data_IF_002858864720
#
_entry.id   IF_002858864720
#
_cell.length_a   1.000
_cell.length_b   1.000
_cell.length_c   1.000
_cell.angle_alpha   90.00
_cell.angle_beta   90.00
_cell.angle_gamma   90.00
#
_symmetry.space_group_name_H-M   'P 1'
#
loop_
_entity.id
_entity.type
_entity.pdbx_description
1 polymer ?
#
# COMPACT_ATOMS: atom_id res chain seq x y z
N UNK A 1 27.11 -12.24 15.04
CA UNK A 1 27.43 -11.48 16.60
C UNK A 1 26.38 -10.35 16.52
N UNK A 2 26.50 -9.76 15.92
CA UNK A 2 25.80 -7.99 16.02
C UNK A 2 24.28 -8.17 16.66
N UNK A 3 23.74 -9.28 16.02
CA UNK A 3 21.95 -9.73 15.83
C UNK A 3 21.76 -9.87 17.86
N UNK A 4 22.97 -10.43 18.15
CA UNK A 4 22.46 -10.91 19.82
C UNK A 4 22.88 -9.58 20.74
N UNK A 5 23.67 -8.81 20.39
CA UNK A 5 24.37 -7.67 20.84
C UNK A 5 23.13 -6.69 20.79
N UNK A 6 22.48 -6.30 19.74
CA UNK A 6 21.23 -5.55 19.66
C UNK A 6 19.90 -5.78 19.93
N UNK A 7 19.60 -7.38 20.31
CA UNK A 7 19.00 -7.66 21.65
C UNK A 7 19.04 -7.11 23.13
N UNK A 8 20.85 -7.53 23.15
CA UNK A 8 20.98 -6.86 24.88
C UNK A 8 20.67 -5.22 24.83
N UNK A 9 21.03 -4.97 23.90
CA UNK A 9 21.66 -3.13 24.18
C UNK A 9 19.55 -3.33 23.84
N UNK A 10 18.96 -3.63 23.09
CA UNK A 10 17.14 -3.38 23.63
C UNK A 10 16.91 -3.25 25.09
N UNK A 11 17.24 -4.65 25.26
CA UNK A 11 16.71 -4.91 26.46
C UNK A 11 16.93 -3.85 27.44
N UNK A 12 17.87 -3.47 27.92
CA UNK A 12 19.03 -2.67 28.76
C UNK A 12 18.12 -1.41 28.34
N UNK A 13 18.03 -1.02 27.30
CA UNK A 13 17.36 0.37 27.08
C UNK A 13 15.86 0.88 27.41
N UNK A 14 15.25 -0.73 27.32
CA UNK A 14 13.72 -0.82 28.04
C UNK A 14 13.88 -0.83 29.32
N UNK A 15 14.69 -1.40 30.24
CA UNK A 15 14.95 -1.51 31.60
C UNK A 15 15.41 0.31 32.20
N UNK A 16 16.49 1.13 31.54
CA UNK A 16 16.66 1.72 32.35
C UNK A 16 16.54 2.95 31.76
N UNK A 17 16.40 3.22 30.57
CA UNK A 17 15.81 4.50 29.74
C UNK A 17 17.06 5.19 29.19
N UNK A 18 18.30 4.56 29.62
CA UNK A 18 19.40 5.31 29.16
C UNK A 18 19.70 5.85 28.21
N UNK A 19 19.50 7.31 27.48
CA UNK A 19 19.85 7.61 26.04
C UNK A 19 20.98 7.31 25.81
N UNK A 20 22.30 7.28 26.06
CA UNK A 20 23.47 6.58 25.31
C UNK A 20 23.42 5.62 24.37
N UNK A 21 22.49 3.91 25.91
CA UNK A 21 21.87 2.79 25.00
C UNK A 21 21.11 2.71 23.83
N UNK A 22 20.54 3.86 23.64
CA UNK A 22 19.12 4.14 22.60
C UNK A 22 20.37 4.48 21.52
N UNK A 23 21.23 5.58 21.43
CA UNK A 23 21.97 5.98 20.67
C UNK A 23 23.04 4.47 19.50
N UNK A 24 23.38 3.75 21.10
CA UNK A 24 24.32 2.51 20.22
C UNK A 24 23.64 1.45 19.55
N UNK A 25 22.31 1.06 20.28
CA UNK A 25 21.48 0.23 19.68
C UNK A 25 21.32 1.13 18.04
N UNK A 26 20.82 2.28 17.82
CA UNK A 26 20.56 2.76 16.52
C UNK A 26 22.07 2.93 15.73
N UNK A 27 22.74 2.52 16.13
CA UNK A 27 23.80 2.99 15.71
C UNK A 27 24.37 1.20 15.05
N UNK A 28 23.88 0.56 15.76
CA UNK A 28 23.94 -1.40 15.38
C UNK A 28 23.10 -1.91 14.91
N UNK A 29 21.64 -0.74 14.65
CA UNK A 29 20.89 -0.82 13.61
C UNK A 29 20.96 -0.39 12.52
N UNK A 30 21.78 0.59 12.22
CA UNK A 30 21.89 1.09 10.67
C UNK A 30 23.13 0.13 10.32
N UNK A 31 24.12 -0.16 11.02
CA UNK A 31 25.05 -1.37 10.88
C UNK A 31 24.90 -2.45 9.64
N UNK A 32 23.58 -2.99 10.78
CA UNK A 32 22.92 -4.34 10.23
C UNK A 32 22.71 -4.21 9.03
N UNK A 33 21.58 -2.77 8.73
CA UNK A 33 21.04 -2.42 7.50
C UNK A 33 21.66 -2.84 6.47
N UNK A 34 22.51 -1.68 7.10
CA UNK A 34 23.94 -1.13 5.64
C UNK A 34 24.35 -2.59 5.00
N UNK A 35 24.53 -3.60 5.71
CA UNK A 35 25.21 -5.04 5.83
C UNK A 35 24.00 -5.46 4.94
N UNK A 36 22.71 -5.42 5.02
CA UNK A 36 22.08 -6.63 4.49
C UNK A 36 21.35 -6.03 3.09
N UNK A 37 21.49 -4.72 3.37
CA UNK A 37 21.23 -3.98 2.21
C UNK A 37 22.67 -4.72 1.16
N UNK A 38 23.56 -4.27 0.93
CA UNK A 38 25.01 -4.90 0.19
C UNK A 38 25.08 -5.90 0.31
N UNK A 39 24.67 -6.86 1.10
CA UNK A 39 24.35 -8.52 0.90
C UNK A 39 23.37 -8.49 -0.49
N UNK A 40 22.03 -7.94 0.03
CA UNK A 40 21.38 -8.08 -1.30
C UNK A 40 21.51 -7.57 -2.58
N UNK A 41 22.45 -6.59 -2.85
CA UNK A 41 23.08 -5.98 -3.73
C UNK A 41 23.74 -6.57 -4.74
N UNK A 42 24.89 -7.60 -3.75
CA UNK A 42 25.32 -8.04 -4.30
C UNK A 42 24.68 -9.32 -4.97
N UNK A 43 23.63 -9.80 -4.39
CA UNK A 43 23.27 -11.19 -4.74
C UNK A 43 22.20 -10.69 -6.21
N UNK A 44 21.95 -9.64 -5.94
CA UNK A 44 20.92 -9.22 -7.13
C UNK A 44 22.24 -8.90 -8.35
N UNK A 45 23.24 -8.32 -8.40
CA UNK A 45 24.27 -8.54 -9.19
C UNK A 45 24.83 -9.87 -9.46
N UNK A 46 24.96 -10.71 -8.64
CA UNK A 46 25.18 -12.41 -9.38
C UNK A 46 24.11 -12.53 -10.16
N UNK A 47 22.82 -12.12 -9.52
CA UNK A 47 21.75 -12.93 -10.71
C UNK A 47 21.24 -12.31 -11.57
N UNK A 48 21.81 -11.28 -12.02
CA UNK A 48 21.47 -10.50 -13.48
C UNK A 48 22.88 -10.37 -13.96
N UNK A 49 24.01 -10.78 -13.50
CA UNK A 49 25.17 -11.63 -14.39
C UNK A 49 24.78 -12.89 -14.92
N UNK A 50 24.09 -13.94 -13.77
CA UNK A 50 23.79 -15.06 -14.52
C UNK A 50 22.33 -14.78 -15.37
N UNK A 51 21.76 -14.21 -15.16
CA UNK A 51 20.45 -14.45 -16.42
C UNK A 51 20.82 -14.36 -17.62
N UNK A 52 22.06 -13.67 -17.95
CA UNK A 52 22.29 -12.91 -18.86
C UNK A 52 21.60 -12.69 -20.05
N UNK A 53 22.21 -11.38 -20.73
CA UNK A 53 21.75 -10.31 -21.44
C UNK A 53 20.52 -10.59 -22.20
N UNK A 54 19.52 -11.68 -21.92
CA UNK A 54 17.94 -12.49 -22.83
C UNK A 54 17.12 -11.47 -22.09
N UNK A 55 16.25 -10.88 -22.45
CA UNK A 55 14.98 -10.26 -21.46
C UNK A 55 13.97 -11.33 -21.29
N UNK A 56 13.95 -12.64 -22.18
CA UNK A 56 12.75 -13.79 -21.55
C UNK A 56 13.23 -13.89 -20.16
N UNK A 57 14.63 -14.43 -19.77
CA UNK A 57 15.26 -14.74 -18.46
C UNK A 57 15.05 -13.64 -17.14
N UNK A 58 15.07 -12.35 -17.97
CA UNK A 58 14.80 -11.28 -16.87
C UNK A 58 13.40 -10.98 -16.31
N UNK A 59 12.55 -11.66 -17.46
CA UNK A 59 11.10 -11.62 -16.85
C UNK A 59 10.74 -12.21 -16.23
N UNK A 60 11.32 -13.84 -16.27
CA UNK A 60 10.70 -15.06 -15.64
C UNK A 60 11.35 -14.85 -14.06
N UNK A 61 12.36 -14.12 -13.89
CA UNK A 61 12.75 -13.96 -12.92
C UNK A 61 12.41 -12.86 -12.19
N UNK A 62 11.88 -11.78 -12.29
CA UNK A 62 10.93 -10.92 -11.80
C UNK A 62 9.70 -11.07 -11.81
N UNK A 63 9.08 -12.53 -12.76
CA UNK A 63 7.27 -12.75 -12.22
C UNK A 63 7.64 -13.65 -10.69
N UNK A 64 8.82 -14.37 -10.85
CA UNK A 64 9.13 -15.48 -9.45
C UNK A 64 9.12 -14.26 -8.18
N UNK A 65 9.75 -13.56 -8.42
CA UNK A 65 10.22 -12.64 -7.23
C UNK A 65 8.73 -11.89 -6.93
N UNK A 66 8.19 -11.34 -7.62
CA UNK A 66 6.65 -10.64 -7.61
C UNK A 66 6.11 -11.68 -6.30
N UNK A 67 5.33 -10.61 -5.45
CA UNK A 67 4.16 -11.67 -4.39
C UNK A 67 3.32 -11.49 -5.97
N UNK A 68 2.30 -12.51 -5.27
CA UNK A 68 1.58 -13.05 -6.60
C UNK A 68 0.31 -12.02 -5.88
N UNK A 69 -0.28 -11.09 -7.01
CA UNK A 69 -1.54 -10.07 -6.80
C UNK A 69 -2.50 -10.87 -6.04
N UNK A 70 -3.31 -11.44 -5.42
CA UNK A 70 -4.48 -11.66 -5.25
C UNK A 70 -5.37 -10.79 -5.42
N UNK A 71 -5.74 -10.95 -6.62
CA UNK A 71 -7.36 -10.28 -6.90
C UNK A 71 -8.65 -11.10 -6.15
N UNK A 72 -9.37 -10.58 -5.37
CA UNK A 72 -10.84 -11.32 -4.66
C UNK A 72 -11.28 -11.60 -5.52
N UNK A 73 -11.90 -12.67 -5.81
CA UNK A 73 -12.78 -13.78 -6.67
C UNK A 73 -14.22 -12.07 -6.79
N UNK A 74 -14.49 -12.29 -7.70
CA UNK A 74 -15.94 -11.25 -8.76
C UNK A 74 -17.31 -11.98 -8.30
N UNK A 75 -17.68 -11.43 -7.73
CA UNK A 75 -18.90 -12.06 -7.09
C UNK A 75 -20.16 -11.43 -8.17
N UNK A 76 -20.66 -11.99 -8.95
CA UNK A 76 -21.79 -12.00 -9.90
C UNK A 76 -23.21 -12.15 -9.37
N UNK A 77 -24.03 -12.04 -10.29
CA UNK A 77 -25.46 -12.31 -9.67
C UNK A 77 -26.11 -13.90 -9.08
N UNK A 78 -25.23 -14.84 -9.56
CA UNK A 78 -25.67 -16.51 -9.24
C UNK A 78 -24.16 -16.73 -7.98
N UNK A 79 -23.01 -15.39 -7.31
CA UNK A 79 -22.48 -16.05 -6.76
C UNK A 79 -20.83 -15.56 -7.46
N UNK A 80 -20.21 -16.57 -6.37
CA UNK A 80 -18.47 -16.07 -6.69
C UNK A 80 -18.02 -16.66 -8.48
N UNK A 81 -17.77 -15.84 -8.85
CA UNK A 81 -17.27 -15.79 -10.74
C UNK A 81 -16.31 -16.58 -11.16
N UNK A 82 -15.55 -17.66 -11.47
CA UNK A 82 -14.09 -18.58 -11.61
C UNK A 82 -14.05 -18.25 -13.16
N UNK A 83 -15.11 -18.37 -14.16
CA UNK A 83 -14.79 -18.23 -15.65
C UNK A 83 -14.76 -17.28 -15.99
N UNK A 84 -13.67 -17.21 -16.78
CA UNK A 84 -13.28 -15.78 -17.49
C UNK A 84 -14.34 -14.90 -18.73
N UNK A 85 -15.46 -15.91 -19.23
CA UNK A 85 -16.36 -15.23 -20.05
C UNK A 85 -17.45 -14.45 -18.91
N UNK A 86 -17.67 -15.54 -17.82
CA UNK A 86 -18.87 -14.77 -16.77
C UNK A 86 -18.19 -13.40 -16.20
N UNK A 87 -16.78 -12.73 -16.04
CA UNK A 87 -16.24 -11.92 -15.43
C UNK A 87 -16.33 -10.94 -16.99
N UNK A 88 -15.98 -10.99 -17.95
CA UNK A 88 -15.82 -10.58 -19.07
C UNK A 88 -17.56 -9.51 -18.86
N UNK A 89 -18.13 -10.73 -18.81
CA UNK A 89 -20.26 -10.15 -18.65
C UNK A 89 -20.17 -9.10 -18.01
N UNK A 90 -19.81 -9.99 -16.89
CA UNK A 90 -19.90 -9.18 -15.31
C UNK A 90 -19.18 -7.41 -15.41
N UNK A 91 -17.66 -7.60 -16.31
CA UNK A 91 -17.96 -6.15 -16.60
C UNK A 91 -18.22 -5.35 -17.56
N UNK A 92 -18.97 -5.75 -18.72
CA UNK A 92 -19.46 -5.30 -19.70
C UNK A 92 -20.68 -5.15 -19.02
N UNK A 93 -21.61 -5.52 -18.25
CA UNK A 93 -23.20 -5.15 -17.24
C UNK A 93 -22.35 -3.83 -16.77
N UNK A 94 -21.75 -4.05 -15.60
CA UNK A 94 -21.38 -3.10 -14.76
C UNK A 94 -20.77 -1.90 -15.17
N UNK A 95 -19.99 -1.78 -16.37
CA UNK A 95 -19.74 -0.44 -17.86
C UNK A 95 -20.60 -0.04 -18.33
N UNK A 96 -21.99 -0.74 -18.88
CA UNK A 96 -22.70 -0.51 -19.38
C UNK A 96 -23.60 0.56 -18.48
N UNK A 97 -23.96 0.23 -17.31
CA UNK A 97 -24.78 0.89 -16.15
C UNK A 97 -24.15 2.14 -15.90
N UNK A 98 -22.78 1.54 -15.69
CA UNK A 98 -22.03 3.49 -15.20
C UNK A 98 -21.88 4.66 -16.43
N UNK A 99 -22.47 4.00 -17.28
CA UNK A 99 -22.19 4.89 -18.94
C UNK A 99 -23.63 5.16 -19.40
N UNK A 100 -24.50 4.99 -18.54
CA UNK A 100 -26.04 5.28 -18.92
C UNK A 100 -25.96 6.77 -18.46
N UNK A 101 -27.22 7.35 -19.80
CA UNK A 101 -27.22 8.92 -18.81
C UNK A 101 -28.29 8.49 -17.59
N UNK A 102 -27.80 9.49 -17.08
CA UNK A 102 -28.75 9.68 -15.48
C UNK A 102 -30.09 9.34 -15.97
N UNK A 103 -31.55 8.78 -15.56
CA UNK A 103 -32.28 8.84 -16.05
C UNK A 103 -33.27 10.24 -15.37
N UNK A 104 -33.80 10.92 -16.47
CA UNK A 104 -34.82 11.91 -16.61
C UNK A 104 -36.28 11.58 -16.03
N UNK A 105 -36.40 12.35 -14.55
CA UNK A 105 -36.46 13.59 -14.30
C UNK A 105 -35.29 13.70 -13.35
N UNK A 106 -34.27 14.80 -13.16
CA UNK A 106 -33.32 15.16 -11.66
C UNK A 106 -34.77 15.27 -10.99
N UNK A 107 -34.62 14.56 -9.96
CA UNK A 107 -35.02 15.13 -8.32
C UNK A 107 -34.27 16.29 -7.87
N UNK A 108 -34.90 17.30 -7.85
CA UNK A 108 -34.36 18.58 -8.00
C UNK A 108 -34.06 19.04 -6.13
N UNK A 109 -35.31 17.57 -5.47
CA UNK A 109 -34.90 17.59 -3.95
C UNK A 109 -33.44 17.01 -3.78
N UNK A 110 -33.09 15.93 -4.59
CA UNK A 110 -32.00 15.40 -4.52
C UNK A 110 -30.84 16.23 -4.77
N UNK A 111 -30.93 16.71 -5.97
CA UNK A 111 -30.01 17.81 -5.81
C UNK A 111 -29.27 18.84 -4.95
N UNK A 112 -30.54 19.29 -4.56
CA UNK A 112 -30.81 20.69 -3.27
C UNK A 112 -30.27 19.91 -1.95
N UNK A 113 -30.41 18.66 -1.64
CA UNK A 113 -29.85 17.40 -0.65
C UNK A 113 -28.13 17.40 -0.82
N UNK A 114 -27.80 16.96 -2.33
CA UNK A 114 -26.63 16.89 -2.74
C UNK A 114 -25.83 18.05 -2.12
N UNK A 115 -26.11 19.06 -2.97
CA UNK A 115 -25.58 20.51 -2.28
C UNK A 115 -25.33 21.11 -1.51
N UNK A 116 -26.45 21.02 -0.31
CA UNK A 116 -26.35 21.17 0.89
C UNK A 116 -25.35 20.17 1.74
N UNK A 117 -25.09 18.99 1.35
CA UNK A 117 -24.21 18.25 2.16
C UNK A 117 -22.33 18.38 1.27
N UNK A 118 -22.61 18.90 0.47
CA UNK A 118 -21.15 19.14 -0.08
C UNK A 118 -20.67 20.50 0.41
N UNK A 119 -21.82 21.59 0.33
CA UNK A 119 -21.63 23.15 0.93
C UNK A 119 -21.29 22.85 2.90
N UNK A 120 -21.55 21.84 3.17
CA UNK A 120 -21.51 21.61 4.52
C UNK A 120 -20.58 21.43 5.21
N UNK A 121 -20.00 19.78 4.02
CA UNK A 121 -18.26 19.24 4.41
C UNK A 121 -17.72 20.16 4.35
N UNK A 122 -17.62 21.80 3.28
CA UNK A 122 -16.98 22.48 3.19
C UNK A 122 -16.77 23.34 4.21
N UNK A 123 -18.15 23.79 4.61
CA UNK A 123 -17.91 24.90 5.24
C UNK A 123 -16.81 24.04 6.78
N UNK A 124 -17.15 22.54 7.29
CA UNK A 124 -17.08 22.00 8.63
C UNK A 124 -15.09 21.73 8.45
N UNK A 125 -14.66 21.73 6.53
CA UNK A 125 -13.67 21.61 6.85
C UNK A 125 -12.20 22.25 6.45
N UNK A 126 -13.47 23.99 6.64
CA UNK A 126 -12.74 25.23 6.96
C UNK A 126 -12.40 25.68 8.27
N UNK A 127 -13.26 24.84 9.16
CA UNK A 127 -13.33 24.91 10.31
C UNK A 127 -12.47 24.04 11.40
N UNK A 128 -12.11 22.94 10.53
CA UNK A 128 -11.05 21.86 11.01
C UNK A 128 -9.83 22.03 11.11
N UNK A 129 -9.44 23.17 9.97
CA UNK A 129 -7.91 23.45 9.70
C UNK A 129 -7.89 24.32 11.00
N UNK A 130 -8.62 25.23 11.34
CA UNK A 130 -8.47 26.70 12.43
C UNK A 130 -8.44 25.91 13.78
N UNK A 131 -8.57 24.35 13.99
CA UNK A 131 -8.11 23.77 15.62
C UNK A 131 -7.02 23.36 16.07
N UNK A 132 -5.98 22.81 14.92
CA UNK A 132 -4.51 22.58 14.56
C UNK A 132 -3.65 23.81 14.97
N UNK A 133 -4.14 24.83 15.54
CA UNK A 133 -2.97 25.74 16.32
C UNK A 133 -2.68 25.66 17.24
N UNK A 134 -1.82 24.55 18.27
CA UNK A 134 -1.77 25.06 19.51
C UNK A 134 -1.61 26.11 19.86
N UNK A 135 -2.47 26.73 21.14
CA UNK A 135 -1.44 27.82 21.40
C UNK A 135 -0.17 27.21 22.51
N UNK A 136 0.61 28.20 22.79
CA UNK A 136 1.78 28.04 23.30
C UNK A 136 2.41 27.14 24.78
#
# INVERSE_FOLDING_TARGET
>A
MKIREKYRLRKLWQFCRYPPLKSELNKLQKAIRKELKTHKEHVWDEILSDANIDPKAIHKLLARKRKPVIIPPLLGYHGLIDNIQDKANLFMEVLEESFKENCLPYDDDHIDLVDREVHRYFRNYRTRDLRHHCQP
#
